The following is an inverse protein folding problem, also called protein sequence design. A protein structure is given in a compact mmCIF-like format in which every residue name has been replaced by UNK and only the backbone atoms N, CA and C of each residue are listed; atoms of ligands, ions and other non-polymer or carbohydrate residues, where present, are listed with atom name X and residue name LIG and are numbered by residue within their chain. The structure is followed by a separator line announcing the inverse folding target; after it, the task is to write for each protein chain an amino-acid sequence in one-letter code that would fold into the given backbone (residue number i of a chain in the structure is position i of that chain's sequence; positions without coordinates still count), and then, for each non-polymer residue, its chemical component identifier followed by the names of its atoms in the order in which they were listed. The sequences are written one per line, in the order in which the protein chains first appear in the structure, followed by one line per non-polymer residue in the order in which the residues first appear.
data_IF_394178776297
#
_entry.id   IF_394178776297
#
_cell.length_a   1.000
_cell.length_b   1.000
_cell.length_c   1.000
_cell.angle_alpha   90.00
_cell.angle_beta   90.00
_cell.angle_gamma   90.00
#
_symmetry.space_group_name_H-M   'P 1'
#
loop_
_entity.id
_entity.type
_entity.pdbx_description
1 polymer ?
#
# COMPACT_ATOMS: atom_id res chain seq x y z
N UNK A 1 0.74 9.57 16.36
CA UNK A 1 0.40 9.28 14.86
C UNK A 1 1.48 9.96 13.74
N UNK A 2 1.29 9.13 12.77
CA UNK A 2 2.35 9.00 11.68
C UNK A 2 2.35 9.76 10.65
N UNK A 3 2.98 11.24 9.92
CA UNK A 3 2.33 11.67 8.82
C UNK A 3 2.67 10.92 7.80
N UNK A 4 1.98 10.16 7.40
CA UNK A 4 2.01 9.54 5.91
C UNK A 4 2.40 10.76 4.57
N UNK A 5 1.52 11.49 4.77
CA UNK A 5 0.97 12.66 3.41
C UNK A 5 2.53 13.54 3.49
N UNK A 6 3.15 13.72 4.75
CA UNK A 6 4.17 14.75 4.71
C UNK A 6 5.32 13.53 4.03
N UNK A 7 5.68 12.38 4.58
CA UNK A 7 6.54 11.71 4.29
C UNK A 7 5.84 11.30 2.51
N UNK A 8 5.45 11.07 2.06
CA UNK A 8 5.12 10.55 0.64
C UNK A 8 5.44 12.45 -0.22
N UNK A 9 5.09 13.33 0.03
CA UNK A 9 5.32 14.78 -0.35
C UNK A 9 6.92 14.82 -0.45
N UNK A 10 7.62 14.45 0.86
CA UNK A 10 9.08 14.76 0.88
C UNK A 10 9.73 13.57 0.07
N UNK A 11 9.31 12.60 -0.58
CA UNK A 11 9.59 11.37 -0.76
C UNK A 11 9.45 12.37 -2.80
N UNK A 12 8.95 13.29 -3.18
CA UNK A 12 9.05 14.26 -4.20
C UNK A 12 7.56 13.43 -5.01
N UNK A 13 6.38 13.03 -4.18
CA UNK A 13 5.60 12.78 -5.06
C UNK A 13 4.33 14.15 -4.64
N UNK A 14 3.60 14.32 -5.71
CA UNK A 14 2.71 15.87 -5.82
C UNK A 14 1.30 14.91 -5.85
N UNK A 15 0.97 13.87 -5.96
CA UNK A 15 -0.31 13.14 -5.96
C UNK A 15 -0.83 12.70 -4.49
N UNK A 16 -0.90 13.34 -3.38
CA UNK A 16 -1.23 12.75 -2.49
C UNK A 16 -2.12 13.32 -1.44
N UNK A 17 -3.02 12.49 -1.69
CA UNK A 17 -4.69 12.27 -1.15
C UNK A 17 -4.79 11.53 -0.21
N UNK A 18 -5.58 11.78 1.54
CA UNK A 18 -6.00 11.37 2.18
C UNK A 18 -7.37 11.02 1.88
N UNK A 19 -7.85 9.23 2.29
CA UNK A 19 -8.99 9.03 2.06
C UNK A 19 -9.73 8.64 3.08
N UNK A 20 -11.03 9.10 3.94
CA UNK A 20 -11.42 8.66 4.94
C UNK A 20 -12.51 7.22 4.90
N UNK A 21 -13.35 6.76 3.60
CA UNK A 21 -13.78 6.10 3.73
C UNK A 21 -14.36 5.49 2.00
N UNK A 22 -14.86 4.10 2.01
CA UNK A 22 -14.57 3.70 0.37
C UNK A 22 -15.05 4.57 -0.66
N UNK A 23 -16.48 5.19 -0.21
CA UNK A 23 -16.64 6.50 -1.48
C UNK A 23 -15.95 7.08 -1.45
N UNK A 24 -14.64 7.70 -0.97
CA UNK A 24 -13.95 8.89 -1.29
C UNK A 24 -12.55 8.17 -1.73
N UNK A 25 -12.42 6.80 -1.17
CA UNK A 25 -11.52 6.06 -2.57
C UNK A 25 -12.55 5.84 -3.91
N UNK A 26 -13.37 5.31 -4.71
CA UNK A 26 -13.81 5.11 -5.51
C UNK A 26 -14.32 6.80 -6.36
N UNK A 27 -14.75 7.69 -5.32
CA UNK A 27 -14.81 9.46 -6.23
C UNK A 27 -13.48 9.93 -6.60
N UNK A 28 -12.13 9.02 -6.39
CA UNK A 28 -11.12 9.66 -6.52
C UNK A 28 -9.86 8.56 -7.17
N UNK A 29 -10.57 7.74 -7.86
CA UNK A 29 -10.11 6.57 -8.24
C UNK A 29 -9.39 7.01 -9.37
N UNK A 30 -10.42 7.55 -10.56
CA UNK A 30 -10.44 8.11 -11.64
C UNK A 30 -8.97 8.83 -11.62
N UNK A 31 -8.81 9.89 -10.77
CA UNK A 31 -7.74 10.69 -10.48
C UNK A 31 -6.26 9.87 -10.14
N UNK A 32 -6.18 9.10 -9.35
CA UNK A 32 -4.80 8.55 -9.33
C UNK A 32 -4.47 8.00 -9.85
N UNK A 33 -5.48 7.15 -11.50
CA UNK A 33 -4.66 6.42 -12.32
C UNK A 33 -4.48 7.70 -13.25
N UNK A 34 -4.96 8.55 -13.65
CA UNK A 34 -4.90 9.65 -14.87
C UNK A 34 -3.89 10.66 -14.20
N UNK A 35 -3.56 10.47 -12.92
CA UNK A 35 -2.39 11.14 -12.45
C UNK A 35 -0.87 11.42 -12.96
N UNK A 36 -0.57 12.84 -13.57
CA UNK A 36 0.99 12.55 -14.65
C UNK A 36 2.18 12.24 -14.24
N UNK A 37 1.95 11.94 -12.43
CA UNK A 37 3.00 10.94 -12.26
C UNK A 37 2.42 9.89 -10.90
N UNK A 38 3.86 9.59 -10.07
CA UNK A 38 3.24 8.72 -8.75
C UNK A 38 2.28 9.36 -8.55
N UNK A 39 1.29 8.67 -7.87
CA UNK A 39 -0.05 9.23 -7.24
C UNK A 39 -0.25 8.14 -5.63
N UNK A 40 -0.28 8.47 -4.18
CA UNK A 40 -0.70 7.84 -3.49
C UNK A 40 -1.79 7.98 -2.46
N UNK A 41 -2.69 7.12 -2.37
CA UNK A 41 -3.72 7.31 -1.30
C UNK A 41 -3.14 7.19 0.00
N UNK A 42 -3.58 7.93 1.19
CA UNK A 42 -3.22 7.81 2.69
C UNK A 42 -4.81 7.54 2.92
N UNK A 43 -4.76 6.17 3.24
CA UNK A 43 -6.08 5.69 3.47
C UNK A 43 -5.84 5.15 5.47
N UNK A 44 -7.49 6.49 5.98
CA UNK A 44 -7.34 6.38 7.47
C UNK A 44 -8.74 5.15 7.40
N UNK A 45 -7.98 4.07 8.10
CA UNK A 45 -8.73 2.70 8.84
C UNK A 45 -8.63 2.91 10.36
N UNK A 46 -9.69 2.32 9.99
CA UNK A 46 -10.05 1.87 11.67
C UNK A 46 -9.10 0.94 12.25
N UNK A 47 -8.60 0.84 13.49
CA UNK A 47 -7.98 -0.41 13.95
C UNK A 47 -9.07 -1.94 13.89
N UNK A 48 -9.06 -2.57 13.09
CA UNK A 48 -9.54 -3.89 13.47
C UNK A 48 -9.12 -4.69 14.17
N UNK A 49 -9.64 -5.06 15.00
CA UNK A 49 -9.18 -6.17 16.14
C UNK A 49 -8.98 -7.67 15.84
N UNK A 50 -9.27 -7.80 14.34
CA UNK A 50 -8.95 -9.10 13.75
C UNK A 50 -7.51 -9.10 13.40
N UNK A 51 -7.06 -10.12 13.79
CA UNK A 51 -5.38 -10.55 13.97
C UNK A 51 -5.25 -10.68 12.00
N UNK A 52 -4.04 -9.76 11.91
CA UNK A 52 -3.13 -9.71 10.75
C UNK A 52 -2.80 -10.94 10.53
N UNK A 53 -3.30 -11.85 9.00
CA UNK A 53 -3.00 -13.12 8.81
C UNK A 53 -1.31 -13.41 8.93
N UNK A 54 -1.11 -13.96 9.60
CA UNK A 54 0.49 -14.84 10.10
C UNK A 54 0.25 -15.53 9.22
N UNK A 55 1.79 -15.47 7.94
CA UNK A 55 1.98 -16.54 6.81
C UNK A 55 2.53 -17.24 7.63
N UNK A 56 1.85 -18.84 7.78
CA UNK A 56 2.23 -20.16 8.58
C UNK A 56 3.86 -20.03 8.30
N UNK A 57 4.64 -20.61 7.35
CA UNK A 57 5.59 -20.14 7.14
C UNK A 57 6.95 -19.07 7.21
N UNK A 58 8.24 -18.60 7.82
CA UNK A 58 8.99 -17.75 7.82
C UNK A 58 9.15 -16.88 6.43
N UNK A 59 9.42 -15.53 6.73
CA UNK A 59 9.91 -14.93 5.30
C UNK A 59 10.76 -15.50 4.09
N UNK A 60 11.84 -15.94 5.29
CA UNK A 60 13.30 -16.61 4.73
C UNK A 60 12.65 -17.93 3.43
N UNK A 61 12.06 -18.94 4.64
CA UNK A 61 11.68 -19.51 3.67
C UNK A 61 11.03 -19.52 1.95
N UNK A 62 10.01 -18.52 2.47
CA UNK A 62 8.85 -18.40 1.07
C UNK A 62 10.17 -17.67 0.28
N UNK A 63 10.71 -17.02 0.76
CA UNK A 63 11.64 -15.99 -0.53
C UNK A 63 12.90 -17.17 -1.12
N UNK A 64 12.82 -18.56 -0.59
CA UNK A 64 14.17 -19.27 -0.98
C UNK A 64 12.93 -20.18 -1.91
N UNK A 65 11.69 -20.43 -2.03
CA UNK A 65 10.79 -21.16 -2.41
C UNK A 65 10.81 -20.38 -3.80
N UNK A 66 9.99 -18.90 -3.20
CA UNK A 66 10.00 -18.56 -4.65
C UNK A 66 10.92 -18.23 -6.24
N UNK A 67 11.83 -18.18 -5.26
CA UNK A 67 13.66 -18.32 -5.78
C UNK A 67 13.78 -19.44 -6.68
N UNK A 68 13.26 -20.72 -5.42
CA UNK A 68 13.56 -22.00 -6.42
C UNK A 68 12.31 -22.18 -7.69
N UNK A 69 11.04 -21.47 -7.66
CA UNK A 69 10.04 -21.98 -8.60
C UNK A 69 10.54 -20.85 -9.80
N UNK A 70 11.04 -19.67 -9.33
CA UNK A 70 11.19 -18.74 -10.17
C UNK A 70 12.55 -19.46 -11.27
N UNK A 71 13.82 -19.91 -10.88
CA UNK A 71 14.52 -20.56 -11.30
C UNK A 71 15.00 -22.04 -11.78
N UNK A 72 14.01 -22.68 -11.11
CA UNK A 72 13.88 -24.35 -11.92
C UNK A 72 14.71 -24.80 -10.98
N UNK A 73 15.09 -24.62 -9.82
CA UNK A 73 15.96 -25.06 -8.94
C UNK A 73 15.10 -26.26 -8.30
#
# INVERSE_FOLDING_TARGET
SIDFEGIARAAGIDHVLTIDNEDDFDKHLDEHFDSPGPSVFVWKIERADEPVPKPARPIRDRAHDLRAALTGA
#
